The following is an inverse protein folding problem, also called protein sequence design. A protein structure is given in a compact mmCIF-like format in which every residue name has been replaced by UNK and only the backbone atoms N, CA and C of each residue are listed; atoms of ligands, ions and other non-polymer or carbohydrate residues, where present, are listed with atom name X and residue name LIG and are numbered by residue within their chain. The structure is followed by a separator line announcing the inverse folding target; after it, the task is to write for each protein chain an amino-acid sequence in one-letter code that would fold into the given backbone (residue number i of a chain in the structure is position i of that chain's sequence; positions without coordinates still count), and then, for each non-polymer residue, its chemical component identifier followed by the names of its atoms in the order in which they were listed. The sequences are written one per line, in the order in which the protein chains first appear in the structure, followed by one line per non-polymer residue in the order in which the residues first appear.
data_IF_209517906230
#
_entry.id   IF_209517906230
#
_cell.length_a   1.000
_cell.length_b   1.000
_cell.length_c   1.000
_cell.angle_alpha   90.00
_cell.angle_beta   90.00
_cell.angle_gamma   90.00
#
_symmetry.space_group_name_H-M   'P 1'
#
loop_
_entity.id
_entity.type
_entity.pdbx_description
1 polymer ?
#
# COMPACT_ATOMS: atom_id res chain seq x y z
N UNK A 1 -14.08 8.73 12.11
CA UNK A 1 -13.69 7.42 12.69
C UNK A 1 -13.33 5.85 11.69
N UNK A 2 -14.42 5.86 10.43
CA UNK A 2 -14.26 4.50 9.65
C UNK A 2 -13.53 4.97 9.04
N UNK A 3 -12.81 6.01 7.96
CA UNK A 3 -11.88 6.55 7.09
C UNK A 3 -10.68 6.54 7.75
N UNK A 4 -10.28 6.65 8.89
CA UNK A 4 -8.94 6.90 9.79
C UNK A 4 -9.05 4.71 10.08
N UNK A 5 -10.12 4.72 10.50
CA UNK A 5 -9.56 2.98 10.61
C UNK A 5 -9.20 1.98 9.42
N UNK A 6 -9.69 2.73 8.50
CA UNK A 6 -9.30 1.67 7.03
C UNK A 6 -8.52 1.88 6.80
N UNK A 7 -7.76 3.01 6.92
CA UNK A 7 -6.39 3.83 6.64
C UNK A 7 -5.23 3.18 7.79
N UNK A 8 -5.71 3.05 8.75
CA UNK A 8 -4.72 2.42 10.19
C UNK A 8 -4.83 1.34 10.11
N UNK A 9 -5.97 0.14 9.43
CA UNK A 9 -5.96 -1.39 9.43
C UNK A 9 -5.33 -1.24 8.29
N UNK A 10 -5.47 -1.09 6.88
CA UNK A 10 -4.25 -0.31 5.69
C UNK A 10 -2.59 -0.50 5.28
N UNK A 11 -2.71 0.45 6.23
CA UNK A 11 -0.79 0.75 6.19
C UNK A 11 -0.41 0.00 7.40
N UNK A 12 -1.41 -0.14 8.69
CA UNK A 12 -1.02 -0.89 9.69
C UNK A 12 -0.43 -2.38 9.36
N UNK A 13 -1.59 -3.14 8.28
CA UNK A 13 -0.91 -4.35 7.69
C UNK A 13 -0.04 -4.56 6.87
N UNK A 14 0.66 -3.67 5.78
CA UNK A 14 1.46 -3.67 5.16
C UNK A 14 2.71 -3.67 5.63
N UNK A 15 2.65 -2.81 6.73
CA UNK A 15 3.89 -2.76 7.69
C UNK A 15 4.45 -4.23 8.81
N UNK A 16 3.06 -4.64 9.13
CA UNK A 16 2.89 -5.60 9.97
C UNK A 16 3.32 -6.78 9.35
N UNK A 17 3.33 -7.04 8.14
CA UNK A 17 3.48 -7.75 7.11
C UNK A 17 4.75 -8.21 6.72
N UNK A 18 5.84 -6.60 6.02
CA UNK A 18 6.72 -6.67 5.96
C UNK A 18 7.68 -6.94 7.38
N UNK A 19 7.41 -6.63 8.64
CA UNK A 19 7.70 -6.62 9.88
C UNK A 19 8.05 -8.50 10.10
N UNK A 20 6.69 -8.56 9.80
CA UNK A 20 6.33 -9.97 10.16
C UNK A 20 7.28 -10.86 9.56
N UNK A 21 7.06 -10.92 8.40
CA UNK A 21 8.36 -11.34 6.96
C UNK A 21 9.75 -11.35 7.57
N UNK A 22 9.97 -10.43 7.79
CA UNK A 22 11.78 -10.45 8.57
C UNK A 22 11.94 -10.93 9.81
N UNK A 23 10.63 -10.44 10.55
CA UNK A 23 10.56 -11.13 11.87
C UNK A 23 11.12 -12.57 12.01
N UNK A 24 10.26 -13.20 11.30
CA UNK A 24 9.97 -14.99 10.35
C UNK A 24 11.20 -15.32 10.35
N UNK A 25 11.75 -14.69 9.27
CA UNK A 25 12.97 -15.46 9.01
C UNK A 25 14.20 -14.85 9.44
N UNK A 26 14.82 -14.04 10.09
CA UNK A 26 15.53 -13.93 11.30
C UNK A 26 15.48 -14.89 12.84
N UNK A 27 14.39 -14.75 12.82
CA UNK A 27 13.54 -16.21 13.92
C UNK A 27 14.11 -17.76 13.39
N UNK A 28 13.53 -18.04 12.31
CA UNK A 28 14.14 -19.49 11.78
C UNK A 28 15.59 -19.09 11.38
N UNK A 29 16.11 -18.42 11.43
CA UNK A 29 18.06 -18.16 11.43
C UNK A 29 18.30 -18.51 13.10
N UNK A 30 17.78 -18.55 14.09
CA UNK A 30 18.21 -17.81 15.19
C UNK A 30 19.39 -17.27 16.00
N UNK A 31 18.85 -15.71 14.58
CA UNK A 31 19.92 -14.42 14.96
C UNK A 31 19.01 -13.28 15.44
N UNK A 32 18.68 -13.86 16.92
CA UNK A 32 17.63 -12.94 17.91
C UNK A 32 18.32 -11.88 18.67
N UNK A 33 20.06 -11.46 17.96
CA UNK A 33 20.15 -10.41 18.13
C UNK A 33 20.12 -9.22 16.81
N UNK A 34 19.79 -9.52 15.75
CA UNK A 34 19.27 -8.92 14.68
C UNK A 34 18.06 -8.62 14.93
N UNK A 35 16.88 -9.86 15.41
CA UNK A 35 15.62 -9.75 15.54
C UNK A 35 15.27 -8.08 16.61
N UNK A 36 16.23 -8.28 17.43
CA UNK A 36 16.14 -6.76 18.42
C UNK A 36 16.47 -5.79 18.04
N UNK A 37 17.60 -5.76 17.30
CA UNK A 37 17.78 -4.37 15.86
C UNK A 37 16.89 -4.14 14.83
N UNK A 38 15.77 -4.68 14.70
CA UNK A 38 14.70 -4.81 13.88
C UNK A 38 13.74 -4.13 14.86
N UNK A 39 13.17 -4.84 16.00
CA UNK A 39 12.70 -3.63 16.77
C UNK A 39 12.79 -2.61 17.23
N UNK A 40 14.25 -2.40 17.51
CA UNK A 40 14.53 -0.85 17.87
C UNK A 40 14.32 0.00 16.64
N UNK A 41 14.54 -0.51 15.32
CA UNK A 41 14.41 0.30 14.05
C UNK A 41 13.20 0.63 13.83
N UNK A 42 11.90 -0.82 14.17
CA UNK A 42 10.73 -0.18 13.89
C UNK A 42 10.35 1.14 14.79
N UNK A 43 10.79 0.81 16.44
CA UNK A 43 10.40 1.57 17.31
C UNK A 43 10.31 2.82 16.73
N UNK A 44 12.00 3.32 16.25
CA UNK A 44 12.24 4.36 15.93
C UNK A 44 11.83 5.14 14.68
N UNK A 45 11.19 4.36 13.45
CA UNK A 45 10.38 4.84 12.50
C UNK A 45 9.28 5.03 13.30
N UNK A 46 8.70 4.45 14.25
CA UNK A 46 7.17 5.22 14.78
C UNK A 46 6.87 6.02 15.17
N UNK A 47 8.56 6.53 16.37
CA UNK A 47 8.54 7.56 16.60
C UNK A 47 9.02 9.00 15.89
N UNK A 48 9.17 9.01 14.98
CA UNK A 48 9.89 9.78 13.86
C UNK A 48 8.68 10.16 13.29
N UNK A 49 7.61 9.03 12.75
CA UNK A 49 6.47 9.36 12.88
C UNK A 49 5.75 10.20 13.35
N UNK A 50 5.73 9.78 14.27
CA UNK A 50 4.27 10.39 15.68
C UNK A 50 5.24 11.62 15.80
N UNK A 51 6.05 12.03 15.66
CA UNK A 51 6.80 13.45 15.89
C UNK A 51 6.44 14.38 14.42
N UNK A 52 6.60 14.04 13.44
CA UNK A 52 5.94 14.84 12.63
C UNK A 52 4.78 14.83 12.40
N UNK A 53 3.73 14.24 12.64
CA UNK A 53 2.68 14.50 12.62
C UNK A 53 1.83 15.58 13.70
N UNK A 54 2.79 15.05 14.90
CA UNK A 54 2.57 15.84 16.18
C UNK A 54 3.20 17.70 15.54
N UNK A 55 4.44 17.12 14.97
CA UNK A 55 4.64 19.02 14.33
C UNK A 55 3.85 19.24 13.64
N UNK A 56 3.54 18.70 12.74
CA UNK A 56 2.74 18.98 11.38
C UNK A 56 1.34 19.85 11.96
N UNK A 57 0.45 19.24 12.85
CA UNK A 57 -0.78 19.22 13.38
C UNK A 57 -0.58 20.50 14.35
N UNK A 58 0.78 20.67 15.58
CA UNK A 58 1.03 22.09 16.03
C UNK A 58 1.03 23.10 15.19
N UNK A 59 2.05 23.13 13.74
CA UNK A 59 2.05 23.95 12.65
C UNK A 59 0.49 24.54 12.24
N UNK A 60 -0.06 23.65 12.17
CA UNK A 60 -1.73 23.35 11.52
C UNK A 60 -2.49 24.55 12.32
N UNK A 61 -2.11 24.47 13.35
CA UNK A 61 -3.35 25.11 14.61
C UNK A 61 -2.62 26.70 14.98
N UNK A 62 -1.10 26.98 15.03
CA UNK A 62 -0.80 28.58 14.97
C UNK A 62 -1.22 28.97 13.72
N UNK A 63 -1.51 28.87 12.46
CA UNK A 63 -2.00 29.09 11.05
C UNK A 63 -3.21 30.25 11.61
N UNK A 64 -2.98 31.14 10.70
CA UNK A 64 -4.21 32.10 10.22
C UNK A 64 -5.05 31.16 9.16
N UNK A 65 -6.58 31.20 9.12
CA UNK A 65 -7.00 30.81 8.56
C UNK A 65 -6.95 30.59 7.20
N UNK A 66 -6.43 31.13 6.36
CA UNK A 66 -6.71 31.17 5.03
C UNK A 66 -5.20 30.29 4.81
N UNK A 67 -4.35 30.33 5.88
CA UNK A 67 -2.95 29.86 5.24
C UNK A 67 -3.58 28.72 5.99
N UNK A 68 -3.71 28.04 6.81
CA UNK A 68 -4.46 26.56 6.99
C UNK A 68 -5.56 26.16 6.23
N UNK A 69 -6.58 26.47 5.57
CA UNK A 69 -7.27 26.02 4.16
C UNK A 69 -6.09 25.99 2.91
N UNK A 70 -5.39 26.86 3.30
CA UNK A 70 -4.13 26.63 2.08
C UNK A 70 -3.45 25.18 2.42
N UNK A 71 -3.00 25.01 3.54
CA UNK A 71 -1.95 24.21 4.21
C UNK A 71 -2.83 22.51 3.56
N UNK A 72 -4.87 22.52 4.55
CA UNK A 72 -5.28 21.57 3.97
C UNK A 72 -5.52 21.35 2.59
N UNK A 73 -5.75 21.90 1.86
CA UNK A 73 -5.71 21.84 0.04
C UNK A 73 -4.71 21.24 -0.17
N UNK A 74 -3.06 21.41 -0.04
CA UNK A 74 -1.77 20.89 0.04
C UNK A 74 -1.48 19.20 0.15
N UNK A 75 -2.00 18.94 1.57
CA UNK A 75 -1.96 17.86 2.12
C UNK A 75 -3.29 17.03 1.94
N UNK A 76 -4.43 17.69 1.70
CA UNK A 76 -5.40 17.04 0.62
C UNK A 76 -5.02 16.12 -0.67
N UNK A 77 -4.59 17.02 -1.56
CA UNK A 77 -3.73 17.37 -2.55
C UNK A 77 -3.03 16.03 -2.83
N UNK A 78 -1.95 15.83 -2.08
CA UNK A 78 -0.71 14.87 -1.83
C UNK A 78 -1.40 13.73 -1.39
N UNK A 79 -2.50 13.81 -0.08
CA UNK A 79 -3.01 12.70 0.32
C UNK A 79 -3.92 11.92 -1.23
N UNK A 80 -4.22 12.88 -1.66
CA UNK A 80 -5.20 12.19 -2.83
C UNK A 80 -4.06 11.52 -3.86
N UNK A 81 -2.74 12.17 -4.01
CA UNK A 81 -1.72 11.19 -5.26
C UNK A 81 -1.32 10.34 -4.77
N UNK A 82 -1.06 10.16 -3.53
CA UNK A 82 -0.29 9.18 -2.74
C UNK A 82 -1.40 7.92 -2.37
N UNK A 83 -2.54 7.77 -2.43
CA UNK A 83 -3.73 6.72 -2.48
C UNK A 83 -3.78 6.61 -3.78
N UNK A 84 -3.90 7.56 -4.78
CA UNK A 84 -4.46 6.81 -6.34
C UNK A 84 -3.01 5.78 -6.85
N UNK A 85 -1.86 6.61 -6.39
CA UNK A 85 -0.40 5.97 -6.85
C UNK A 85 -0.52 4.32 -5.93
N UNK A 86 -0.32 4.53 -4.94
CA UNK A 86 -0.93 3.26 -4.09
C UNK A 86 -1.54 2.05 -4.16
N UNK A 87 -3.05 2.67 -4.64
CA UNK A 87 -3.77 1.48 -4.92
C UNK A 87 -3.91 1.30 -6.01
N UNK A 88 -3.55 1.87 -7.45
CA UNK A 88 -2.92 0.98 -8.29
C UNK A 88 -1.70 0.54 -8.62
N UNK A 89 -0.49 0.73 -8.01
CA UNK A 89 0.68 -0.39 -7.38
C UNK A 89 0.28 -1.64 -7.00
N UNK A 90 -0.63 -1.37 -5.62
CA UNK A 90 -1.61 -2.82 -5.12
C UNK A 90 -1.73 -3.61 -5.81
N UNK A 91 -2.72 -3.02 -6.64
CA UNK A 91 -3.84 -3.50 -7.99
C UNK A 91 -2.74 -4.35 -9.00
N UNK A 92 -2.00 -4.15 -9.00
CA UNK A 92 -0.76 -4.97 -9.81
C UNK A 92 -0.20 -5.77 -9.06
N UNK A 93 0.49 -5.87 -7.66
CA UNK A 93 1.47 -6.68 -7.05
C UNK A 93 0.65 -7.59 -5.88
N UNK A 94 -0.31 -7.03 -5.55
CA UNK A 94 -1.09 -7.96 -4.19
C UNK A 94 -0.78 -9.05 -4.41
N UNK A 95 -0.68 -9.71 -5.55
CA UNK A 95 -0.79 -11.26 -5.28
C UNK A 95 0.42 -11.96 -5.63
N UNK A 96 1.55 -11.04 -6.30
CA UNK A 96 2.91 -11.77 -5.37
C UNK A 96 3.50 -10.94 -4.53
N UNK A 97 2.88 -10.47 -3.79
CA UNK A 97 3.90 -9.37 -2.67
C UNK A 97 4.52 -10.53 -1.43
N UNK A 98 3.74 -11.26 -1.05
CA UNK A 98 4.72 -12.07 -0.40
C UNK A 98 6.17 -12.54 -0.92
N UNK A 99 5.53 -13.79 -1.66
CA UNK A 99 6.97 -13.68 -2.68
C UNK A 99 8.00 -12.89 -2.81
N UNK A 100 7.87 -11.99 -3.56
CA UNK A 100 8.66 -10.79 -3.38
C UNK A 100 9.35 -10.01 -2.34
N UNK A 101 8.75 -10.20 -0.96
CA UNK A 101 9.33 -10.00 0.16
C UNK A 101 10.15 -10.82 0.52
N UNK A 102 9.64 -12.79 0.48
CA UNK A 102 10.18 -13.75 0.96
C UNK A 102 11.92 -13.39 0.39
N UNK A 103 11.61 -13.35 -1.27
CA UNK A 103 12.57 -13.30 -2.11
C UNK A 103 13.94 -12.22 -1.75
N UNK A 104 13.27 -10.88 -1.64
CA UNK A 104 13.82 -9.75 -1.19
C UNK A 104 14.85 -10.17 0.14
N UNK A 105 13.77 -10.81 1.28
CA UNK A 105 14.68 -11.13 2.48
C UNK A 105 15.68 -12.16 2.06
N UNK A 106 15.32 -13.39 1.64
CA UNK A 106 16.45 -14.05 1.33
C UNK A 106 17.60 -13.68 0.48
N UNK A 107 17.97 -12.66 -0.47
CA UNK A 107 18.80 -12.39 -0.83
C UNK A 107 19.70 -11.07 -0.31
N UNK A 108 18.83 -10.39 0.95
CA UNK A 108 19.90 -9.50 1.95
C UNK A 108 20.43 -10.62 2.94
N UNK A 109 20.10 -12.07 3.32
CA UNK A 109 20.79 -12.75 3.92
C UNK A 109 21.73 -13.37 2.96
N UNK A 110 21.67 -13.86 1.60
CA UNK A 110 22.47 -14.63 0.72
C UNK A 110 23.94 -13.44 1.21
N UNK A 111 23.43 -12.36 0.95
CA UNK A 111 24.63 -11.75 1.01
C UNK A 111 25.36 -11.21 2.51
N UNK A 112 24.94 -12.10 3.65
CA UNK A 112 25.15 -12.43 5.01
C UNK A 112 25.19 -10.93 5.85
N UNK A 113 24.12 -9.85 5.17
CA UNK A 113 24.13 -8.43 6.26
C UNK A 113 22.52 -8.64 6.66
N UNK A 114 22.81 -8.88 8.03
CA UNK A 114 21.27 -8.71 8.97
C UNK A 114 20.97 -7.26 9.01
N UNK A 115 22.16 -6.26 8.92
CA UNK A 115 22.34 -4.94 8.62
C UNK A 115 21.47 -4.67 7.74
N UNK A 116 21.24 -5.19 6.31
CA UNK A 116 20.07 -4.79 4.94
C UNK A 116 18.74 -5.31 5.51
N UNK A 117 18.64 -6.08 6.53
CA UNK A 117 17.29 -6.26 6.89
C UNK A 117 16.66 -5.24 8.03
N UNK A 118 17.44 -5.11 8.70
CA UNK A 118 17.50 -4.01 9.71
C UNK A 118 16.85 -2.66 8.93
N UNK A 119 17.43 -2.26 8.24
CA UNK A 119 17.39 -1.07 7.66
C UNK A 119 16.45 -1.31 6.17
N UNK A 120 16.06 -2.68 5.76
CA UNK A 120 14.74 -2.60 5.13
C UNK A 120 13.44 -2.62 5.57
N UNK A 121 13.32 -3.05 7.18
CA UNK A 121 12.61 -3.08 7.95
C UNK A 121 12.23 -1.38 8.31
N UNK A 122 13.46 -0.86 8.76
CA UNK A 122 13.00 0.21 8.98
C UNK A 122 12.44 1.68 7.85
N UNK A 123 12.91 1.26 6.92
CA UNK A 123 12.56 1.89 5.73
C UNK A 123 11.41 1.93 5.43
N UNK A 124 10.56 0.45 5.46
CA UNK A 124 9.31 0.25 5.15
C UNK A 124 8.19 0.87 6.38
N UNK A 125 9.14 0.50 7.36
CA UNK A 125 7.84 0.87 8.54
C UNK A 125 8.14 2.70 8.60
N UNK A 126 9.01 3.37 8.08
CA UNK A 126 9.09 4.59 7.88
C UNK A 126 8.21 5.19 7.14
N UNK A 127 8.07 4.50 5.65
CA UNK A 127 7.27 4.86 4.64
C UNK A 127 5.84 4.64 4.97
N UNK A 128 5.35 3.74 5.29
CA UNK A 128 4.11 3.25 5.85
C UNK A 128 3.54 4.00 6.77
N UNK A 129 4.49 4.62 7.58
CA UNK A 129 4.12 5.31 8.97
C UNK A 129 3.49 6.82 8.10
N UNK A 130 4.87 7.11 7.54
CA UNK A 130 4.84 8.30 6.73
C UNK A 130 3.27 8.72 6.14
N UNK A 131 3.07 7.67 5.41
CA UNK A 131 1.62 7.41 4.72
C UNK A 131 0.15 7.49 5.80
N UNK A 132 0.66 6.76 6.45
CA UNK A 132 -0.45 6.84 7.24
C UNK A 132 -0.28 8.52 8.18
N UNK A 133 0.91 9.15 8.37
CA UNK A 133 0.34 10.44 8.87
C UNK A 133 -0.43 11.27 7.63
N UNK A 134 -0.16 11.78 6.66
CA UNK A 134 -0.66 12.06 5.62
C UNK A 134 -1.63 12.15 5.53
N UNK A 135 -2.28 10.46 5.14
CA UNK A 135 -3.58 10.47 4.72
C UNK A 135 -4.45 10.56 6.59
N UNK A 136 -4.15 10.18 7.77
CA UNK A 136 -4.75 10.41 8.71
C UNK A 136 -4.87 12.44 9.11
N UNK A 137 -3.63 12.76 8.60
CA UNK A 137 -4.28 13.86 8.48
C UNK A 137 -4.98 15.16 7.86
N UNK A 138 -4.60 14.93 6.62
CA UNK A 138 -5.58 15.11 5.39
C UNK A 138 -7.42 14.51 6.07
N UNK A 139 -7.45 13.60 6.75
CA UNK A 139 -9.04 12.66 7.07
C UNK A 139 -9.28 13.89 8.26
N UNK A 140 -8.32 14.03 9.14
CA UNK A 140 -8.73 14.68 10.54
C UNK A 140 -9.59 15.99 10.13
N UNK A 141 -8.86 17.02 9.12
CA UNK A 141 -9.44 18.16 8.75
C UNK A 141 -10.39 18.00 7.95
N UNK A 142 -10.72 16.85 7.27
CA UNK A 142 -12.16 16.79 6.43
C UNK A 142 -13.35 16.02 7.64
N UNK A 143 -12.67 15.37 8.39
CA UNK A 143 -13.91 14.79 9.56
C UNK A 143 -14.61 15.61 10.55
N UNK A 144 -14.35 16.59 11.02
CA UNK A 144 -14.91 17.87 11.70
C UNK A 144 -14.92 17.25 13.67
N UNK A 145 -14.54 15.81 13.70
CA UNK A 145 -14.84 15.34 15.11
C UNK A 145 -12.99 14.86 14.92
N UNK A 146 -12.40 15.42 15.58
CA UNK A 146 -10.52 14.80 16.24
C UNK A 146 -11.06 13.47 16.97
N UNK A 147 -11.82 13.50 17.93
CA UNK A 147 -11.48 12.47 19.06
C UNK A 147 -12.13 10.72 17.89
N UNK A 148 -13.17 11.10 17.68
CA UNK A 148 -13.76 10.15 16.47
C UNK A 148 -12.43 9.37 15.80
N UNK A 149 -12.17 10.63 14.70
CA UNK A 149 -10.77 9.87 14.20
C UNK A 149 -9.82 9.59 14.46
N UNK A 150 -9.23 9.86 15.79
CA UNK A 150 -8.20 9.58 15.99
C UNK A 150 -8.71 8.01 17.12
N UNK A 151 -9.50 7.50 17.36
CA UNK A 151 -10.19 6.50 18.20
C UNK A 151 -10.09 5.07 16.85
N UNK A 152 -10.86 5.92 15.23
CA UNK A 152 -10.42 5.03 14.33
C UNK A 152 -9.16 4.68 14.08
N UNK A 153 -8.09 5.39 13.86
CA UNK A 153 -6.85 5.19 13.72
C UNK A 153 -5.98 3.96 14.43
N UNK A 154 -6.29 4.44 15.91
CA UNK A 154 -5.52 3.76 17.17
C UNK A 154 -6.32 1.90 17.01
N UNK A 155 -7.78 1.88 16.97
CA UNK A 155 -8.43 0.58 16.27
C UNK A 155 -8.12 -0.52 15.31
N UNK A 156 -7.92 0.86 13.81
CA UNK A 156 -7.18 -0.12 13.10
C UNK A 156 -5.90 -0.35 13.00
N UNK A 157 -5.47 0.27 13.48
CA UNK A 157 -3.56 0.01 13.83
C UNK A 157 -3.44 -1.11 14.79
N UNK A 158 -4.19 -1.24 16.03
CA UNK A 158 -4.46 -1.78 16.82
C UNK A 158 -4.64 -3.60 16.01
N UNK A 159 -6.27 -3.28 15.12
CA UNK A 159 -6.40 -4.94 14.69
C UNK A 159 -5.66 -5.25 13.13
N UNK A 160 -4.72 -4.56 12.85
CA UNK A 160 -3.67 -4.86 12.03
C UNK A 160 -2.94 -5.51 12.52
N UNK A 161 -2.30 -4.56 14.05
CA UNK A 161 -0.88 -5.45 14.53
C UNK A 161 -1.16 -7.57 15.11
N UNK A 162 -2.53 -6.76 15.41
CA UNK A 162 -3.63 -8.62 16.00
C UNK A 162 -3.35 -9.71 14.83
N UNK A 163 -3.80 -8.26 13.56
CA UNK A 163 -3.76 -9.38 12.02
C UNK A 163 -2.61 -10.07 11.53
N UNK A 164 -1.68 -9.41 12.00
CA UNK A 164 -0.29 -9.24 11.24
C UNK A 164 0.59 -10.15 12.18
N UNK A 165 0.16 -10.30 13.86
CA UNK A 165 0.76 -11.72 14.78
C UNK A 165 0.05 -12.53 14.16
N UNK A 166 -0.88 -12.62 14.19
CA UNK A 166 -2.00 -13.99 13.88
C UNK A 166 -1.18 -14.47 12.74
N UNK A 167 -1.13 -14.11 11.40
CA UNK A 167 -0.10 -14.22 10.34
C UNK A 167 1.01 -15.51 10.18
N UNK A 168 1.91 -14.32 11.20
CA UNK A 168 3.06 -14.72 11.93
C UNK A 168 3.07 -16.12 12.52
N UNK A 169 2.09 -16.40 13.76
CA UNK A 169 1.74 -17.77 14.34
C UNK A 169 1.65 -18.43 13.52
N UNK A 170 1.18 -18.25 11.82
CA UNK A 170 0.68 -19.64 10.98
C UNK A 170 -0.83 -19.61 11.73
N UNK A 171 -1.71 -18.41 12.66
CA UNK A 171 -2.73 -19.11 12.89
C UNK A 171 -4.06 -18.82 12.09
N UNK A 172 -3.54 -17.78 11.16
CA UNK A 172 -4.94 -17.34 10.29
C UNK A 172 -4.04 -17.06 8.56
N UNK A 173 -4.91 -17.79 7.25
CA UNK A 173 -4.25 -17.74 6.13
C UNK A 173 -5.76 -16.54 5.85
N UNK A 174 -5.28 -15.30 5.54
CA UNK A 174 -5.76 -14.20 4.98
C UNK A 174 -5.77 -13.50 3.01
N UNK A 175 -6.37 -14.17 2.61
CA UNK A 175 -6.36 -13.82 0.76
C UNK A 175 -5.83 -11.89 1.16
N UNK A 176 -4.61 -11.98 1.10
CA UNK A 176 -4.35 -10.77 1.26
C UNK A 176 -4.52 -10.02 -0.21
N UNK A 177 -4.94 -10.64 -1.35
CA UNK A 177 -5.29 -9.77 -2.90
C UNK A 177 -6.44 -9.59 -2.73
N UNK A 178 -7.56 -10.30 -1.64
CA UNK A 178 -9.35 -10.04 -1.59
C UNK A 178 -8.81 -8.45 -0.51
N UNK A 179 -8.08 -8.98 0.48
CA UNK A 179 -8.22 -7.67 1.41
C UNK A 179 -7.44 -6.59 0.87
N UNK A 180 -6.56 -6.07 0.22
CA UNK A 180 -6.09 -4.89 -0.16
C UNK A 180 -7.22 -4.65 -1.86
N UNK A 181 -7.84 -5.41 -2.21
CA UNK A 181 -8.90 -5.02 -3.16
C UNK A 181 -9.75 -4.76 -2.99
N UNK A 182 -10.77 -5.10 -1.72
CA UNK A 182 -11.40 -4.11 -0.80
C UNK A 182 -10.89 -2.97 -0.09
N UNK A 183 -10.15 -3.13 0.68
CA UNK A 183 -9.87 -1.82 1.47
C UNK A 183 -9.64 -0.61 0.21
N UNK A 184 -8.77 -1.29 -0.76
CA UNK A 184 -8.72 -0.29 -1.97
C UNK A 184 -9.69 0.52 -2.29
N UNK A 185 -11.37 -0.31 -2.69
CA UNK A 185 -12.01 0.59 -3.35
C UNK A 185 -12.59 1.27 -1.84
N UNK A 186 -12.51 1.22 -0.66
CA UNK A 186 -12.79 1.78 0.08
C UNK A 186 -12.23 3.14 0.19
N UNK A 187 -11.01 2.75 0.01
CA UNK A 187 -10.05 4.26 0.07
C UNK A 187 -10.25 4.82 -1.11
N UNK A 188 -10.71 4.49 -2.59
CA UNK A 188 -10.84 5.26 -3.40
C UNK A 188 -11.73 5.96 -3.33
N UNK A 189 -12.68 5.69 -2.76
CA UNK A 189 -14.31 6.68 -2.49
C UNK A 189 -13.78 7.67 -1.27
N UNK A 190 -12.91 6.99 -0.24
CA UNK A 190 -11.85 8.08 0.54
C UNK A 190 -11.59 9.19 0.08
N UNK A 191 -10.69 8.71 -0.97
CA UNK A 191 -9.67 9.74 -1.81
C UNK A 191 -10.87 10.31 -2.58
N UNK A 192 -11.92 10.40 -2.88
CA UNK A 192 -12.95 11.02 -3.66
C UNK A 192 -13.47 12.17 -3.07
N UNK A 193 -13.58 11.59 -1.15
CA UNK A 193 -13.75 12.63 -0.31
C UNK A 193 -12.98 13.71 -0.18
N UNK A 194 -11.58 13.27 0.10
CA UNK A 194 -9.87 14.58 0.18
C UNK A 194 -10.41 15.19 -1.30
N UNK A 195 -10.61 14.43 -2.58
CA UNK A 195 -10.83 15.72 -3.65
C UNK A 195 -11.85 16.77 -3.17
N UNK A 196 -12.92 16.42 -2.87
CA UNK A 196 -14.19 17.21 -2.69
C UNK A 196 -13.93 18.73 -1.59
N UNK A 197 -12.94 17.80 -0.19
CA UNK A 197 -12.32 18.33 0.64
C UNK A 197 -11.69 19.60 -0.32
N UNK A 198 -10.59 19.06 -0.96
CA UNK A 198 -9.11 20.05 -1.37
C UNK A 198 -9.56 20.94 -1.92
N UNK A 199 -11.09 20.41 -3.04
CA UNK A 199 -11.54 21.68 -3.96
C UNK A 199 -12.05 22.82 -2.96
N UNK A 200 -13.15 22.38 -1.49
CA UNK A 200 -13.42 23.15 -0.98
C UNK A 200 -12.82 24.40 -0.05
N UNK A 201 -11.40 23.84 0.24
CA UNK A 201 -10.62 24.50 1.06
C UNK A 201 -9.27 25.03 0.26
N UNK A 202 -9.60 24.97 -1.43
CA UNK A 202 -8.60 25.56 -1.92
C UNK A 202 -9.96 27.02 -2.28
N UNK A 203 -11.08 26.85 -2.28
CA UNK A 203 -11.80 27.72 -2.65
C UNK A 203 -11.78 29.07 -1.49
N UNK A 204 -12.10 28.49 0.11
CA UNK A 204 -12.22 29.03 0.97
C UNK A 204 -10.55 29.75 1.27
N UNK A 205 -9.57 29.49 1.01
CA UNK A 205 -8.17 30.02 0.64
C UNK A 205 -8.05 30.67 -0.26
N UNK A 206 -8.99 31.03 -1.35
CA UNK A 206 -9.27 32.46 -2.52
C UNK A 206 -8.35 32.06 -3.24
N UNK A 207 -8.04 30.31 -4.20
CA UNK A 207 -7.25 29.80 -4.90
C UNK A 207 -7.98 30.04 -6.48
N UNK A 208 -9.14 29.43 -5.49
CA UNK A 208 -10.02 29.14 -6.93
C UNK A 208 -11.21 29.86 -6.86
N UNK A 209 -12.23 30.86 -7.81
CA UNK A 209 -13.15 31.54 -7.96
C UNK A 209 -14.27 31.62 -8.98
N UNK A 210 -13.78 30.41 -9.56
CA UNK A 210 -15.01 30.02 -10.62
C UNK A 210 -16.15 28.58 -10.03
N UNK A 211 -17.13 28.51 -10.30
CA UNK A 211 -17.81 27.40 -10.46
C UNK A 211 -18.46 27.32 -8.83
N UNK A 212 -19.03 28.13 -8.28
CA UNK A 212 -19.37 28.39 -6.83
C UNK A 212 -20.70 28.35 -6.45
N UNK A 213 -21.25 28.35 -7.74
CA UNK A 213 -23.25 27.72 -7.57
C UNK A 213 -23.31 26.64 -7.00
N UNK A 214 -23.76 26.65 -5.78
CA UNK A 214 -24.50 25.63 -5.17
C UNK A 214 -25.22 24.85 -6.63
N UNK A 215 -24.91 23.65 -6.39
CA UNK A 215 -25.17 22.43 -7.38
C UNK A 215 -26.59 21.78 -6.69
N UNK A 216 -26.57 21.40 -5.78
CA UNK A 216 -27.60 20.55 -5.12
C UNK A 216 -27.64 20.91 -3.68
N UNK A 217 -29.29 20.75 -2.71
CA UNK A 217 -29.22 21.20 -1.89
C UNK A 217 -29.52 19.28 -0.77
N UNK A 218 -28.31 19.18 -0.46
CA UNK A 218 -28.25 17.74 0.06
C UNK A 218 -28.80 18.00 1.58
N UNK A 219 -29.51 18.79 2.37
CA UNK A 219 -29.86 19.12 3.67
C UNK A 219 -30.73 18.45 4.57
N UNK A 220 -31.33 17.89 3.38
CA UNK A 220 -32.33 16.42 3.98
C UNK A 220 -31.22 15.35 4.35
N UNK A 221 -30.53 14.96 3.95
CA UNK A 221 -29.46 13.87 4.16
C UNK A 221 -28.20 14.41 4.57
N UNK A 222 -27.54 15.15 5.00
CA UNK A 222 -26.77 15.90 5.67
C UNK A 222 -26.94 16.53 6.63
N UNK A 223 -28.19 16.06 7.57
CA UNK A 223 -28.07 17.02 8.62
C UNK A 223 -27.09 17.51 9.71
N UNK A 224 -26.33 18.53 10.18
CA UNK A 224 -25.40 18.57 10.85
C UNK A 224 -26.23 18.12 12.44
N UNK A 225 -25.10 17.99 12.88
CA UNK A 225 -25.27 17.45 14.25
C UNK A 225 -25.76 15.69 14.03
N UNK A 226 -26.30 15.21 13.21
CA UNK A 226 -26.82 13.78 13.04
C UNK A 226 -25.27 12.85 12.89
N UNK A 227 -25.68 11.58 13.24
CA UNK A 227 -24.29 10.91 13.41
C UNK A 227 -24.31 10.06 11.94
N UNK A 228 -25.59 10.01 10.72
CA UNK A 228 -25.64 10.38 9.46
C UNK A 228 -24.93 11.19 8.80
N UNK A 229 -24.99 12.09 9.23
CA UNK A 229 -23.78 13.35 8.75
C UNK A 229 -22.41 13.13 8.94
N UNK A 230 -22.20 13.04 9.92
CA UNK A 230 -20.55 12.50 10.50
C UNK A 230 -20.43 12.03 9.84
N UNK A 231 -20.76 10.57 9.19
CA UNK A 231 -20.83 9.39 8.48
C UNK A 231 -20.70 10.19 6.67
N UNK A 232 -21.63 10.55 6.10
CA UNK A 232 -21.96 10.75 4.76
C UNK A 232 -20.56 11.98 4.93
N UNK A 233 -20.18 12.93 5.70
CA UNK A 233 -19.13 13.60 5.52
C UNK A 233 -18.00 13.15 5.55
N UNK A 234 -17.49 12.14 6.25
CA UNK A 234 -16.67 11.76 6.76
C UNK A 234 -15.95 10.93 5.85
N UNK A 235 -16.84 10.22 5.20
CA UNK A 235 -16.46 8.71 4.16
C UNK A 235 -16.58 9.27 3.18
N UNK A 236 -17.51 9.78 2.75
CA UNK A 236 -17.90 10.47 1.07
C UNK A 236 -17.18 12.03 1.18
N UNK A 237 -17.44 12.68 1.91
CA UNK A 237 -16.23 14.16 1.69
C UNK A 237 -17.94 15.00 1.51
N UNK A 238 -19.06 15.02 1.41
CA UNK A 238 -20.14 15.21 1.09
C UNK A 238 -20.88 16.45 1.50
N UNK A 239 -20.87 17.65 1.84
CA UNK A 239 -21.40 18.31 2.18
C UNK A 239 -22.84 18.81 2.44
N UNK A 240 -23.06 19.92 3.45
CA UNK A 240 -24.94 20.15 3.24
C UNK A 240 -25.46 20.97 1.11
N UNK A 241 -24.39 21.64 1.00
CA UNK A 241 -24.57 22.70 0.13
C UNK A 241 -23.42 22.52 -1.02
N UNK A 242 -23.20 21.52 -1.76
CA UNK A 242 -21.78 21.20 -2.43
C UNK A 242 -21.86 22.38 -3.68
N UNK A 243 -21.18 22.82 -3.63
CA UNK A 243 -20.96 23.91 -5.69
C UNK A 243 -20.61 22.96 -6.53
N UNK A 244 -20.57 22.94 -7.65
CA UNK A 244 -20.73 22.60 -8.90
C UNK A 244 -19.31 22.32 -9.44
N UNK A 245 -18.22 22.58 -8.85
CA UNK A 245 -16.78 22.50 -9.00
C UNK A 245 -16.51 21.24 -7.99
N UNK A 246 -17.00 20.91 -6.83
CA UNK A 246 -16.87 20.07 -5.80
C UNK A 246 -17.36 18.56 -6.42
N UNK A 247 -18.24 18.34 -6.41
CA UNK A 247 -19.22 17.39 -7.53
C UNK A 247 -18.62 17.09 -8.41
N UNK A 248 -18.22 18.14 -9.73
CA UNK A 248 -17.47 17.48 -10.85
C UNK A 248 -16.12 16.78 -10.63
N UNK A 249 -15.43 17.33 -10.02
CA UNK A 249 -13.97 17.14 -9.46
C UNK A 249 -14.27 15.85 -8.37
N UNK A 250 -15.08 15.74 -8.07
CA UNK A 250 -15.44 14.44 -7.01
C UNK A 250 -15.86 13.28 -8.29
N UNK A 251 -16.50 13.28 -8.96
CA UNK A 251 -17.22 12.39 -9.90
C UNK A 251 -15.81 12.08 -11.22
N UNK A 252 -14.92 13.18 -11.47
CA UNK A 252 -14.12 12.86 -12.49
C UNK A 252 -12.90 11.83 -11.90
N UNK A 253 -12.71 12.32 -10.62
CA UNK A 253 -11.90 11.65 -9.60
C UNK A 253 -12.49 9.91 -9.56
N UNK A 254 -13.96 9.75 -8.94
CA UNK A 254 -14.48 8.27 -8.66
C UNK A 254 -14.58 7.95 -9.55
N UNK A 255 -15.46 8.30 -10.59
CA UNK A 255 -15.47 7.26 -11.87
C UNK A 255 -14.54 6.52 -12.38
N UNK A 256 -13.52 7.30 -12.95
CA UNK A 256 -12.24 6.36 -13.54
C UNK A 256 -11.73 5.77 -12.52
N UNK A 257 -11.64 6.34 -11.56
CA UNK A 257 -10.88 4.95 -10.27
C UNK A 257 -11.81 3.67 -10.40
N UNK A 258 -13.17 3.73 -10.21
CA UNK A 258 -13.94 2.67 -9.84
C UNK A 258 -13.96 1.67 -11.26
N UNK A 259 -14.03 2.59 -12.37
CA UNK A 259 -14.14 1.92 -13.74
C UNK A 259 -12.82 1.10 -13.91
N UNK A 260 -11.68 1.38 -13.37
CA UNK A 260 -10.18 0.93 -13.29
C UNK A 260 -9.98 -0.52 -12.20
N UNK A 261 -10.50 -0.12 -10.93
CA UNK A 261 -10.82 -0.98 -10.20
C UNK A 261 -11.51 -2.51 -10.74
N UNK A 262 -12.62 -1.86 -11.17
CA UNK A 262 -13.65 -2.97 -11.84
C UNK A 262 -13.25 -3.41 -12.67
N UNK A 263 -12.63 -3.32 -13.72
CA UNK A 263 -11.83 -3.85 -14.88
C UNK A 263 -11.13 -4.85 -14.42
N UNK A 264 -10.87 -6.28 -15.32
CA UNK A 264 -10.67 -7.40 -15.14
C UNK A 264 -8.87 -7.60 -15.23
N UNK A 265 -7.98 -7.34 -14.75
CA UNK A 265 -6.72 -7.85 -14.63
C UNK A 265 -6.59 -9.05 -15.85
N UNK A 266 -5.93 -9.42 -16.37
CA UNK A 266 -5.51 -10.23 -17.52
C UNK A 266 -4.75 -11.12 -16.73
N UNK A 267 -4.69 -12.20 -16.02
CA UNK A 267 -4.04 -12.50 -15.63
C UNK A 267 -3.08 -13.19 -16.39
N UNK A 268 -1.60 -12.46 -16.27
CA UNK A 268 -0.48 -12.66 -16.96
C UNK A 268 0.03 -14.05 -16.70
N UNK A 269 -0.42 -14.88 -17.64
CA UNK A 269 0.55 -16.54 -17.62
C UNK A 269 1.73 -16.18 -17.26
N UNK A 270 1.75 -17.11 -16.81
CA UNK A 270 3.36 -17.63 -15.81
C UNK A 270 4.23 -17.98 -17.31
N UNK A 271 5.10 -16.98 -17.35
CA UNK A 271 5.87 -17.68 -18.73
C UNK A 271 6.76 -18.78 -17.92
N UNK A 272 6.39 -19.50 -19.59
CA UNK A 272 6.50 -21.22 -19.04
C UNK A 272 8.08 -21.21 -18.46
N UNK A 273 8.92 -21.39 -17.57
CA UNK A 273 9.65 -21.85 -17.33
C UNK A 273 10.89 -21.92 -18.01
N UNK A 274 11.87 -21.94 -18.60
CA UNK A 274 12.57 -22.46 -19.55
C UNK A 274 13.03 -24.14 -19.23
N UNK A 275 12.41 -25.03 -19.34
CA UNK A 275 12.80 -26.08 -19.18
C UNK A 275 14.49 -26.43 -18.97
N UNK A 276 14.58 -26.38 -17.69
CA UNK A 276 16.18 -26.82 -17.38
C UNK A 276 16.92 -28.13 -17.64
N UNK A 277 17.22 -28.17 -19.24
CA UNK A 277 17.94 -29.22 -19.78
C UNK A 277 18.84 -29.64 -18.72
N UNK A 278 18.16 -30.88 -17.87
CA UNK A 278 18.56 -31.90 -16.63
C UNK A 278 19.89 -31.97 -17.38
N UNK A 279 21.00 -32.09 -16.84
CA UNK A 279 22.31 -32.87 -16.57
C UNK A 279 22.49 -34.13 -17.29
N UNK A 280 21.56 -34.83 -16.80
CA UNK A 280 20.99 -36.22 -17.76
C UNK A 280 20.93 -35.96 -19.29
N UNK A 281 20.13 -34.82 -19.65
CA UNK A 281 19.53 -35.08 -21.30
C UNK A 281 21.19 -34.49 -22.07
N UNK A 282 21.94 -33.66 -21.48
CA UNK A 282 23.07 -33.71 -22.10
C UNK A 282 23.87 -34.40 -22.21
N UNK A 283 24.00 -35.29 -20.91
CA UNK A 283 25.24 -36.55 -20.96
C UNK A 283 24.60 -37.30 -21.70
N UNK A 284 23.35 -37.71 -22.01
CA UNK A 284 22.79 -38.82 -23.08
C UNK A 284 23.56 -38.36 -24.24
N UNK A 285 22.91 -37.02 -24.94
CA UNK A 285 23.52 -36.12 -26.03
C UNK A 285 25.06 -36.67 -26.12
N UNK A 286 25.71 -36.43 -25.28
CA UNK A 286 27.47 -36.74 -24.96
C UNK A 286 27.61 -37.86 -25.42
N UNK A 287 27.07 -38.73 -24.38
CA UNK A 287 27.00 -40.61 -24.90
C UNK A 287 26.62 -40.71 -26.16
N UNK A 288 25.25 -40.36 -26.67
CA UNK A 288 25.02 -41.17 -28.46
C UNK A 288 26.18 -40.52 -29.58
N UNK A 289 26.95 -38.70 -29.15
CA UNK A 289 28.00 -38.56 -29.85
C UNK A 289 29.04 -39.49 -29.78
N UNK A 290 29.68 -39.61 -28.54
CA UNK A 290 30.68 -40.36 -28.43
C UNK A 290 30.36 -42.01 -29.05
N UNK A 291 29.07 -42.42 -29.17
CA UNK A 291 29.06 -44.02 -29.94
C UNK A 291 28.49 -44.17 -30.96
N UNK A 292 28.06 -42.88 -31.88
CA UNK A 292 28.25 -42.60 -33.43
C UNK A 292 29.60 -41.97 -34.03
N UNK A 293 30.70 -41.40 -32.84
CA UNK A 293 32.02 -41.78 -32.64
C UNK A 293 32.62 -42.80 -33.40
N UNK A 294 32.54 -44.01 -32.46
CA UNK A 294 33.06 -45.08 -31.96
C UNK A 294 32.86 -45.95 -33.43
N UNK A 295 31.40 -45.64 -34.13
CA UNK A 295 31.09 -46.50 -35.20
C UNK A 295 31.64 -46.30 -36.33
N UNK A 296 31.95 -44.90 -36.70
CA UNK A 296 32.86 -44.33 -37.60
C UNK A 296 33.83 -44.78 -37.73
N UNK A 297 34.87 -45.12 -36.20
CA UNK A 297 35.96 -45.77 -37.20
C UNK A 297 36.15 -47.08 -37.06
N UNK A 298 35.06 -47.86 -36.90
CA UNK A 298 35.19 -49.72 -37.02
C UNK A 298 34.80 -49.39 -39.14
N UNK A 299 33.78 -48.78 -39.24
CA UNK A 299 33.91 -48.97 -40.65
C UNK A 299 35.07 -48.70 -41.82
N UNK A 300 35.70 -47.93 -40.98
CA UNK A 300 36.84 -47.32 -42.17
C UNK A 300 38.53 -48.03 -41.92
N UNK A 301 38.24 -48.99 -41.31
CA UNK A 301 39.41 -50.14 -41.33
C UNK A 301 39.30 -51.37 -42.52
N UNK A 302 38.63 -51.35 -43.10
CA UNK A 302 38.33 -52.71 -43.94
C UNK A 302 38.50 -52.23 -45.59
N UNK A 303 39.28 -51.85 -46.09
CA UNK A 303 39.55 -52.05 -47.36
C UNK A 303 40.58 -52.92 -47.72
N UNK A 304 40.02 -53.91 -48.29
CA UNK A 304 41.98 -55.01 -48.68
C UNK A 304 42.44 -54.44 -50.17
N UNK A 305 43.40 -54.19 -50.02
CA UNK A 305 44.93 -53.94 -51.11
C UNK A 305 44.41 -54.43 -52.24
N UNK A 306 44.19 -54.72 -53.69
CA UNK A 306 44.63 -55.17 -54.56
C UNK A 306 45.08 -54.41 -55.68
#
# INVERSE_FOLDING_TARGET
MIPTFVIGLREGMEAALIVGIVAAFLGQQGRRDALRQVWIGVSIAVSICIAIGIALQVISSDLPQRQQEGLETVVGAIAVVMVTYMVLWMRRHSRDLKGDLESAAGSALASGSAKALVVMAFLAVLREGFETVVFLLATFHASGNATLSWLGAVLGIALAVILGWAIYKGGVHINLGRFFRITGIVLVVIAAGLVMTAVHTANEAGWLTAGQTQALDLSWLVRPGTPLSSFVTGVFGIQPYPVWIEVVAYLAYLVPMLVLMSWPQRSRRPRPVPEVVTSTDNELAVQHALDQAQEGVTHRGTSPVR
#
